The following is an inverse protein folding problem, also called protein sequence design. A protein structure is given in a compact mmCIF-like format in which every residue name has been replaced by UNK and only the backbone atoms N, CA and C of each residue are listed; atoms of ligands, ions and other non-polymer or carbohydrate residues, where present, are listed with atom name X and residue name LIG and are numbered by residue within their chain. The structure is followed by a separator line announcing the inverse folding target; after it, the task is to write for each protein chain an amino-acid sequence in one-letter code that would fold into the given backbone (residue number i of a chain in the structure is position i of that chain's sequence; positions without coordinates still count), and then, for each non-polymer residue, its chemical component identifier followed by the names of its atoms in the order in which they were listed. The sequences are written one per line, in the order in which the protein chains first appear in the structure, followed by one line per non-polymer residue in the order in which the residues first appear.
data_IF_247749477049
#
_entry.id   IF_247749477049
#
_cell.length_a   1.000
_cell.length_b   1.000
_cell.length_c   1.000
_cell.angle_alpha   90.00
_cell.angle_beta   90.00
_cell.angle_gamma   90.00
#
_symmetry.space_group_name_H-M   'P 1'
#
loop_
_entity.id
_entity.type
_entity.pdbx_description
1 polymer ?
#
# COMPACT_ATOMS: atom_id res chain seq x y z
N UNK A 1 26.09 -43.07 26.49
CA UNK A 1 25.84 -42.11 27.52
C UNK A 1 24.84 -40.99 26.66
N UNK A 2 23.47 -41.23 26.49
CA UNK A 2 22.07 -40.70 25.79
C UNK A 2 21.94 -39.44 26.73
N UNK A 3 21.19 -38.90 25.85
CA UNK A 3 20.25 -37.48 26.46
C UNK A 3 20.75 -36.11 26.63
N UNK A 4 20.74 -34.86 25.52
CA UNK A 4 19.60 -34.36 24.81
C UNK A 4 19.75 -33.83 23.56
N UNK A 5 18.93 -33.61 22.49
CA UNK A 5 17.74 -33.96 22.09
C UNK A 5 16.92 -32.76 21.96
N UNK A 6 17.21 -32.28 20.83
CA UNK A 6 16.85 -30.82 19.96
C UNK A 6 16.74 -31.45 18.60
N UNK A 7 15.89 -32.03 18.21
CA UNK A 7 15.17 -32.77 16.90
C UNK A 7 14.50 -31.16 16.40
N UNK A 8 14.87 -30.27 15.67
CA UNK A 8 14.58 -29.59 14.60
C UNK A 8 13.67 -30.18 13.54
N UNK A 9 12.32 -30.34 14.04
CA UNK A 9 11.63 -31.04 12.91
C UNK A 9 11.38 -30.21 11.55
N UNK A 10 11.89 -30.51 10.45
CA UNK A 10 11.26 -30.06 9.13
C UNK A 10 10.19 -30.03 9.07
N UNK A 11 9.08 -29.55 9.84
CA UNK A 11 7.48 -29.76 8.72
C UNK A 11 7.64 -29.01 7.42
N UNK A 12 7.16 -30.15 6.54
CA UNK A 12 6.76 -29.43 5.19
C UNK A 12 5.41 -28.56 5.26
N UNK A 13 6.15 -27.37 4.99
CA UNK A 13 5.09 -26.08 4.70
C UNK A 13 4.09 -26.09 3.45
N UNK A 14 2.57 -27.53 4.27
CA UNK A 14 1.91 -27.91 3.72
C UNK A 14 1.03 -26.27 2.83
N UNK A 15 1.05 -26.56 1.39
CA UNK A 15 0.80 -25.11 0.48
C UNK A 15 -0.81 -25.06 0.98
N UNK A 16 -1.38 -24.58 2.19
CA UNK A 16 -3.15 -24.27 1.74
C UNK A 16 -3.61 -23.92 0.90
N UNK A 17 -4.47 -24.22 0.27
CA UNK A 17 -5.09 -23.26 -0.65
C UNK A 17 -5.64 -21.78 -0.39
N UNK A 18 -4.68 -21.21 -1.08
CA UNK A 18 -5.14 -19.50 -1.46
C UNK A 18 -6.90 -19.35 -1.07
N UNK A 19 -6.76 -18.82 0.47
CA UNK A 19 -8.63 -18.56 0.66
C UNK A 19 -9.16 -18.07 -0.26
N UNK A 20 -9.65 -18.14 -1.03
CA UNK A 20 -10.78 -17.56 -1.82
C UNK A 20 -11.96 -16.30 -0.95
N UNK A 21 -10.85 -15.32 -1.33
CA UNK A 21 -11.78 -14.25 -0.37
C UNK A 21 -12.53 -13.56 -1.16
N UNK A 22 -14.19 -14.06 -2.12
CA UNK A 22 -14.49 -14.21 -2.76
C UNK A 22 -15.77 -13.87 -2.23
N UNK A 23 -16.06 -14.02 -1.56
CA UNK A 23 -17.65 -13.68 -0.79
C UNK A 23 -18.12 -12.63 0.28
N UNK A 24 -17.11 -11.64 0.66
CA UNK A 24 -17.28 -11.17 1.90
C UNK A 24 -17.11 -9.63 2.16
N UNK A 25 -16.56 -8.58 0.37
CA UNK A 25 -17.23 -7.04 0.59
C UNK A 25 -18.11 -7.59 0.15
N UNK A 26 -19.29 -6.82 1.14
CA UNK A 26 -20.61 -6.32 0.85
C UNK A 26 -20.25 -4.80 -0.29
N UNK A 27 -20.73 -4.90 -1.28
CA UNK A 27 -20.46 -4.20 -2.19
C UNK A 27 -21.45 -2.79 -2.07
N UNK A 28 -22.46 -2.84 -0.79
CA UNK A 28 -23.72 -2.05 -0.84
C UNK A 28 -22.92 -0.65 0.44
N UNK A 29 -22.06 -0.83 0.66
CA UNK A 29 -21.63 0.33 1.71
C UNK A 29 -20.93 1.58 1.02
N UNK A 30 -20.84 1.69 -0.39
CA UNK A 30 -20.51 2.51 -1.54
C UNK A 30 -21.79 3.49 -1.89
N UNK A 31 -22.32 3.16 -1.18
CA UNK A 31 -24.30 3.11 -2.02
C UNK A 31 -25.12 4.65 -2.10
N UNK A 32 -24.27 5.28 -0.99
CA UNK A 32 -25.04 7.03 -1.15
C UNK A 32 -23.96 8.13 -1.02
N UNK A 33 -23.69 8.46 -2.30
CA UNK A 33 -23.23 9.98 -2.10
C UNK A 33 -23.30 9.79 -4.16
N UNK A 34 -24.48 9.97 -4.67
CA UNK A 34 -24.43 11.52 -5.94
C UNK A 34 -24.24 10.67 -7.03
N UNK A 35 -25.53 10.27 -7.96
CA UNK A 35 -25.70 10.58 -9.12
C UNK A 35 -24.82 10.37 -10.21
N UNK A 36 -25.51 9.49 -10.82
CA UNK A 36 -25.29 8.56 -12.13
C UNK A 36 -26.17 9.14 -13.63
N UNK A 37 -24.79 9.83 -14.15
CA UNK A 37 -25.66 10.18 -15.67
C UNK A 37 -24.05 10.70 -16.36
N UNK A 38 -23.16 10.34 -15.72
CA UNK A 38 -21.58 10.37 -16.44
C UNK A 38 -20.67 9.06 -16.63
N UNK A 39 -21.39 7.62 -16.01
CA UNK A 39 -20.71 6.92 -14.95
C UNK A 39 -19.57 6.09 -16.30
N UNK A 40 -19.34 6.77 -17.49
CA UNK A 40 -18.17 5.28 -18.48
C UNK A 40 -17.36 5.96 -18.98
N UNK A 41 -17.39 7.73 -18.62
CA UNK A 41 -16.08 8.80 -19.20
C UNK A 41 -15.43 8.81 -18.10
N UNK A 42 -16.04 8.82 -17.21
CA UNK A 42 -15.26 9.12 -15.74
C UNK A 42 -14.69 8.22 -14.80
N UNK A 43 -14.38 6.89 -15.44
CA UNK A 43 -14.09 5.36 -14.72
C UNK A 43 -12.69 5.94 -15.05
N UNK A 44 -12.35 6.03 -15.90
CA UNK A 44 -10.79 6.01 -16.29
C UNK A 44 -10.31 7.65 -15.75
N UNK A 45 -10.75 8.78 -15.24
CA UNK A 45 -10.67 9.81 -14.55
C UNK A 45 -10.59 9.71 -13.15
N UNK A 46 -11.54 8.80 -12.91
CA UNK A 46 -11.71 8.29 -11.57
C UNK A 46 -9.94 7.73 -10.70
N UNK A 47 -9.97 6.55 -11.85
CA UNK A 47 -8.52 5.86 -11.37
C UNK A 47 -7.39 6.85 -11.43
N UNK A 48 -7.46 7.64 -12.13
CA UNK A 48 -6.17 8.48 -12.51
C UNK A 48 -6.25 9.85 -11.29
N UNK A 49 -7.66 10.00 -10.79
CA UNK A 49 -7.75 10.98 -9.72
C UNK A 49 -7.45 10.37 -8.46
N UNK A 50 -7.36 8.98 -8.08
CA UNK A 50 -6.91 8.40 -7.17
C UNK A 50 -5.97 8.19 -6.91
N UNK A 51 -5.21 7.85 -8.24
CA UNK A 51 -3.46 7.63 -8.53
C UNK A 51 -2.98 8.98 -8.22
N UNK A 52 -3.54 10.25 -8.56
CA UNK A 52 -3.25 11.26 -8.10
C UNK A 52 -2.72 11.54 -6.61
N UNK A 53 -3.85 11.47 -5.71
CA UNK A 53 -4.50 11.28 -4.52
C UNK A 53 -3.15 10.89 -4.01
N UNK A 54 -2.89 9.30 -4.67
CA UNK A 54 -1.93 8.63 -3.48
C UNK A 54 -0.88 8.81 -4.10
N UNK A 55 -0.30 9.60 -5.11
CA UNK A 55 0.90 10.56 -5.54
C UNK A 55 1.32 12.13 -4.35
N UNK A 56 -0.02 12.47 -4.24
CA UNK A 56 0.02 13.79 -3.40
C UNK A 56 0.45 13.72 -2.12
N UNK A 57 -0.41 12.58 -1.30
CA UNK A 57 -0.15 12.17 -0.02
C UNK A 57 1.18 11.13 0.25
N UNK A 58 1.79 10.59 -0.80
CA UNK A 58 2.93 10.00 -0.81
C UNK A 58 4.05 11.10 -0.56
N UNK A 59 4.09 12.39 -1.18
CA UNK A 59 4.88 12.88 -1.20
C UNK A 59 4.96 13.87 0.17
N UNK A 60 4.10 14.07 0.94
CA UNK A 60 3.51 14.24 1.99
C UNK A 60 4.18 13.57 3.12
N UNK A 61 4.08 12.43 3.10
CA UNK A 61 4.69 11.09 4.24
C UNK A 61 6.55 11.13 3.53
N UNK A 62 6.90 11.25 2.96
CA UNK A 62 8.12 11.27 2.27
C UNK A 62 8.57 12.48 3.18
N UNK A 63 8.12 13.63 3.06
CA UNK A 63 8.80 14.90 3.81
C UNK A 63 8.47 14.25 5.30
N UNK A 64 7.15 13.73 6.33
CA UNK A 64 6.66 13.29 7.34
C UNK A 64 8.10 12.29 8.08
N UNK A 65 8.37 11.46 7.33
CA UNK A 65 9.49 10.17 7.59
C UNK A 65 10.85 10.82 7.67
N UNK A 66 11.18 11.65 6.36
CA UNK A 66 12.45 12.69 6.49
C UNK A 66 12.68 13.29 7.89
N UNK A 67 11.76 13.88 8.32
CA UNK A 67 11.17 14.70 9.29
C UNK A 67 11.45 13.79 10.82
N UNK A 68 10.94 12.84 11.07
CA UNK A 68 11.01 11.60 11.40
C UNK A 68 13.00 11.27 12.04
N UNK A 69 13.20 11.05 10.88
CA UNK A 69 14.44 10.37 10.80
C UNK A 69 15.64 11.27 10.89
N UNK A 70 15.50 12.59 10.94
CA UNK A 70 16.44 13.51 11.37
C UNK A 70 16.01 14.09 12.35
N UNK A 71 14.99 13.77 13.22
CA UNK A 71 14.92 13.88 14.78
C UNK A 71 15.78 12.61 15.26
N UNK A 72 15.32 11.39 15.19
CA UNK A 72 15.68 10.17 15.33
C UNK A 72 17.39 9.95 15.29
N UNK A 73 18.41 11.07 14.40
CA UNK A 73 19.73 10.97 14.48
C UNK A 73 20.61 12.08 15.37
N UNK A 74 19.25 12.75 15.58
CA UNK A 74 19.74 13.74 17.27
C UNK A 74 19.54 13.15 18.54
N UNK A 75 19.13 11.85 18.59
CA UNK A 75 18.31 11.22 19.88
C UNK A 75 20.01 10.66 20.21
N UNK A 76 20.15 10.93 21.76
CA UNK A 76 21.41 10.11 22.96
C UNK A 76 21.12 8.34 23.06
N UNK A 77 19.67 8.17 22.62
CA UNK A 77 19.46 7.04 22.77
C UNK A 77 19.38 6.02 21.85
N UNK A 78 20.43 5.05 21.05
CA UNK A 78 20.96 4.27 19.93
C UNK A 78 19.93 3.11 19.93
N UNK A 79 19.76 2.72 20.94
CA UNK A 79 19.42 1.44 21.10
C UNK A 79 18.13 0.95 20.70
N UNK A 80 17.63 1.74 20.43
CA UNK A 80 15.40 1.72 20.15
C UNK A 80 15.41 2.51 19.06
N UNK A 81 15.91 3.95 18.69
CA UNK A 81 15.22 4.38 17.81
C UNK A 81 16.22 3.71 16.33
N UNK A 82 17.23 2.89 16.33
CA UNK A 82 17.88 1.90 15.02
C UNK A 82 16.85 1.83 14.07
N UNK A 83 16.51 0.53 14.60
CA UNK A 83 14.89 0.22 13.98
C UNK A 83 13.97 0.52 13.46
N UNK A 84 13.57 2.10 13.96
CA UNK A 84 12.45 2.36 13.66
C UNK A 84 12.80 3.43 12.50
N UNK A 85 14.14 4.13 12.71
CA UNK A 85 14.63 5.07 11.69
C UNK A 85 15.10 3.98 10.40
N UNK A 86 15.37 2.83 9.95
CA UNK A 86 15.55 1.87 9.26
C UNK A 86 14.19 1.46 8.48
N UNK A 87 13.27 1.30 9.20
CA UNK A 87 12.15 0.72 8.95
C UNK A 87 11.56 2.21 7.96
N UNK A 88 11.35 2.98 8.74
CA UNK A 88 11.13 4.57 7.67
C UNK A 88 11.94 4.79 6.56
N UNK A 89 12.89 4.58 6.60
CA UNK A 89 14.30 4.46 5.23
C UNK A 89 13.74 3.40 4.08
N UNK A 90 13.18 2.17 4.66
CA UNK A 90 13.09 0.83 3.95
C UNK A 90 11.22 1.38 3.28
N UNK A 91 10.63 1.83 3.80
CA UNK A 91 8.80 2.45 3.67
C UNK A 91 9.24 3.64 2.51
N UNK A 92 10.27 4.16 2.16
CA UNK A 92 10.55 5.61 1.56
C UNK A 92 10.74 4.48 0.06
N UNK A 93 11.47 3.38 0.12
CA UNK A 93 12.29 2.82 -1.24
C UNK A 93 11.44 2.09 -1.92
N UNK A 94 10.58 0.97 -0.81
CA UNK A 94 9.34 0.36 -1.47
C UNK A 94 8.33 1.57 -2.24
N UNK A 95 8.12 2.85 -1.47
CA UNK A 95 7.26 3.65 -1.97
C UNK A 95 7.76 4.19 -3.37
N UNK A 96 8.34 4.56 -3.73
CA UNK A 96 9.29 4.65 -5.01
C UNK A 96 9.00 3.99 -6.14
N UNK A 97 9.74 2.61 -5.29
CA UNK A 97 9.30 1.32 -6.51
C UNK A 97 7.76 1.31 -6.93
N UNK A 98 6.77 1.72 -5.92
CA UNK A 98 5.43 1.23 -6.46
C UNK A 98 4.83 2.90 -7.45
N UNK A 99 5.49 3.73 -7.17
CA UNK A 99 5.14 4.98 -7.92
C UNK A 99 5.88 4.81 -9.04
N UNK A 100 7.04 4.09 -9.63
CA UNK A 100 7.48 3.94 -10.59
C UNK A 100 6.52 2.55 -11.51
N UNK A 101 6.49 1.67 -10.39
CA UNK A 101 5.79 0.82 -11.32
C UNK A 101 4.42 1.06 -11.68
N UNK A 102 3.35 2.02 -10.39
CA UNK A 102 2.49 2.45 -11.43
C UNK A 102 2.13 3.49 -12.31
N UNK A 103 3.02 4.21 -12.05
CA UNK A 103 3.32 5.20 -13.53
C UNK A 103 3.73 4.18 -14.60
N UNK A 104 4.27 3.18 -14.64
CA UNK A 104 4.86 2.83 -16.09
C UNK A 104 2.96 1.62 -16.31
N UNK A 105 3.08 1.58 -15.37
CA UNK A 105 1.24 0.12 -15.73
C UNK A 105 0.59 1.63 -16.24
N UNK A 106 0.53 2.78 -15.48
CA UNK A 106 -0.54 3.27 -16.36
C UNK A 106 -0.27 4.38 -17.86
N UNK A 107 1.18 4.26 -18.15
CA UNK A 107 1.51 5.35 -19.35
C UNK A 107 1.65 4.23 -20.51
N UNK A 108 2.17 2.79 -20.60
CA UNK A 108 2.46 1.68 -21.22
C UNK A 108 1.95 0.51 -21.43
N UNK A 109 2.17 -0.14 -20.28
CA UNK A 109 1.31 -1.61 -20.26
C UNK A 109 0.51 -2.04 -19.31
N UNK A 110 -1.18 -1.87 -20.38
CA UNK A 110 -2.18 -2.79 -20.00
C UNK A 110 -2.29 -3.90 -19.97
N UNK A 111 -1.21 -4.87 -19.46
CA UNK A 111 -1.34 -6.16 -19.51
C UNK A 111 -2.08 -6.18 -18.34
N UNK A 112 -3.35 -7.63 -17.73
CA UNK A 112 -3.70 -8.34 -17.20
C UNK A 112 -2.57 -8.60 -15.80
N UNK A 113 -1.48 -9.53 -16.42
CA UNK A 113 -0.62 -9.59 -15.40
C UNK A 113 -0.09 -8.46 -14.73
N UNK A 114 0.11 -7.45 -15.60
CA UNK A 114 1.44 -6.24 -15.24
C UNK A 114 0.17 -5.47 -13.73
N UNK A 115 -1.15 -5.31 -14.36
CA UNK A 115 -2.09 -4.78 -13.23
C UNK A 115 -2.20 -5.71 -12.22
N UNK A 116 -2.38 -7.07 -12.23
CA UNK A 116 -2.48 -7.88 -10.84
C UNK A 116 -1.64 -7.92 -10.34
N UNK A 117 0.18 -7.95 -10.44
CA UNK A 117 1.25 -7.84 -9.78
C UNK A 117 1.11 -5.77 -8.96
N UNK A 118 0.74 -5.43 -9.59
CA UNK A 118 0.51 -3.94 -9.01
C UNK A 118 -0.31 -3.83 -7.74
N UNK A 119 -1.84 -4.64 -8.19
CA UNK A 119 -2.68 -4.72 -7.26
C UNK A 119 -2.07 -5.31 -6.05
N UNK A 120 -1.40 -6.61 -5.59
CA UNK A 120 -0.85 -7.00 -4.80
C UNK A 120 0.15 -6.41 -4.20
N UNK A 121 1.13 -6.06 -4.72
CA UNK A 121 1.93 -4.80 -4.35
C UNK A 121 1.54 -3.74 -3.56
N UNK A 122 0.45 -2.92 -3.98
CA UNK A 122 -0.47 -2.31 -3.23
C UNK A 122 -1.43 -2.17 -1.90
N UNK A 123 -1.53 -3.47 -2.30
CA UNK A 123 -2.48 -4.29 -1.09
C UNK A 123 -1.41 -4.89 0.33
N UNK A 124 -0.59 -5.38 -0.07
CA UNK A 124 0.96 -5.59 0.81
C UNK A 124 1.42 -4.15 1.14
N UNK A 125 1.42 -3.52 0.58
CA UNK A 125 2.14 -1.95 0.83
C UNK A 125 0.79 -1.12 1.89
N UNK A 126 0.07 -1.54 1.74
CA UNK A 126 -1.75 -0.58 3.07
C UNK A 126 -1.29 -1.88 4.39
N UNK A 127 -0.94 -3.11 4.14
CA UNK A 127 -0.67 -3.97 5.25
C UNK A 127 0.45 -3.78 5.91
N UNK A 128 1.11 -3.14 5.58
CA UNK A 128 2.58 -3.01 6.03
C UNK A 128 2.77 -1.12 6.53
N UNK A 129 2.27 0.01 6.08
CA UNK A 129 1.99 0.77 6.37
C UNK A 129 0.94 0.71 7.74
N UNK A 130 0.24 -0.11 7.80
CA UNK A 130 -0.63 -0.33 9.28
C UNK A 130 0.34 -0.92 9.91
N UNK A 131 1.26 -1.61 9.78
CA UNK A 131 2.14 -2.57 11.19
C UNK A 131 2.97 -1.26 11.17
N UNK A 132 3.48 0.08 10.35
CA UNK A 132 4.17 0.63 10.88
C UNK A 132 3.46 1.65 11.07
N UNK A 133 2.29 1.99 11.68
CA UNK A 133 1.46 2.81 12.20
C UNK A 133 1.57 2.35 13.17
N UNK A 134 1.61 1.23 13.92
CA UNK A 134 1.45 0.70 15.69
C UNK A 134 2.77 0.67 15.98
N UNK A 135 3.79 0.93 15.12
CA UNK A 135 5.00 1.16 15.88
C UNK A 135 5.81 2.48 15.75
N UNK A 136 5.60 2.83 15.31
CA UNK A 136 5.36 4.63 15.34
C UNK A 136 4.51 4.80 16.69
N UNK A 137 3.40 4.41 16.62
CA UNK A 137 2.47 5.12 17.99
C UNK A 137 3.02 4.55 19.03
N UNK A 138 3.42 2.95 19.12
CA UNK A 138 4.31 2.82 20.15
C UNK A 138 5.37 3.33 20.39
N UNK A 139 6.42 3.66 19.67
CA UNK A 139 7.77 4.66 19.96
C UNK A 139 7.48 6.23 20.20
N UNK A 140 6.10 6.65 19.35
CA UNK A 140 5.43 8.11 20.03
C UNK A 140 5.54 7.92 21.54
N UNK A 141 4.96 6.85 22.28
CA UNK A 141 4.33 6.55 23.74
C UNK A 141 5.87 6.48 24.42
N UNK A 142 6.47 6.06 23.98
CA UNK A 142 8.06 5.60 24.89
C UNK A 142 8.77 7.06 24.44
N UNK A 143 8.55 7.51 23.45
CA UNK A 143 9.51 9.20 23.34
C UNK A 143 9.51 9.88 24.68
N UNK A 144 10.93 10.27 25.25
CA UNK A 144 11.66 11.04 26.24
C UNK A 144 11.48 12.46 25.61
N UNK A 145 11.07 13.02 24.85
CA UNK A 145 11.24 14.42 24.52
C UNK A 145 10.11 15.19 23.25
N UNK A 146 9.39 15.87 23.84
CA UNK A 146 7.82 15.95 23.47
C UNK A 146 7.92 16.60 22.00
N UNK A 147 8.80 16.58 21.61
CA UNK A 147 9.58 16.95 20.26
C UNK A 147 9.28 16.03 19.42
N UNK A 148 10.13 14.66 19.67
CA UNK A 148 10.13 13.61 19.28
C UNK A 148 8.75 12.88 19.42
N UNK A 149 8.01 13.26 20.11
CA UNK A 149 6.42 12.85 20.40
C UNK A 149 5.61 13.30 19.29
N UNK A 150 5.59 14.25 19.26
CA UNK A 150 4.99 14.85 18.36
C UNK A 150 4.81 14.92 16.88
N UNK A 151 6.36 14.88 16.55
CA UNK A 151 6.55 14.07 15.15
C UNK A 151 6.22 12.58 14.70
N UNK A 152 6.27 11.77 15.74
CA UNK A 152 5.74 10.63 16.00
C UNK A 152 4.79 10.35 15.76
N UNK A 153 3.94 11.02 16.45
CA UNK A 153 2.21 11.15 16.23
C UNK A 153 1.99 11.76 14.76
N UNK A 154 2.88 12.80 14.05
CA UNK A 154 2.47 13.49 12.65
C UNK A 154 2.74 11.77 11.77
N UNK A 155 3.94 11.54 11.94
CA UNK A 155 4.27 10.35 10.70
C UNK A 155 3.26 9.62 10.98
N UNK A 156 2.62 9.11 12.41
CA UNK A 156 1.74 7.75 12.29
C UNK A 156 0.78 8.03 11.71
N UNK A 157 0.15 8.99 11.97
CA UNK A 157 -1.22 9.57 11.36
C UNK A 157 -0.77 9.66 9.58
N UNK A 158 0.15 10.10 9.12
CA UNK A 158 -0.18 10.16 7.61
C UNK A 158 0.17 8.45 7.61
N UNK A 159 1.09 7.71 8.32
CA UNK A 159 1.18 6.52 7.85
C UNK A 159 -0.48 5.16 8.21
N UNK A 160 -1.46 5.73 8.61
CA UNK A 160 -2.58 5.48 8.46
C UNK A 160 -3.57 5.74 7.81
N UNK A 161 -3.59 7.22 7.06
CA UNK A 161 -4.06 7.68 5.46
C UNK A 161 -3.41 6.88 4.49
N UNK A 162 -1.94 7.05 5.10
CA UNK A 162 -1.32 6.14 3.54
C UNK A 162 -1.95 4.72 3.23
N UNK A 163 -2.12 4.45 4.12
CA UNK A 163 -2.68 2.45 4.18
C UNK A 163 -3.98 2.73 3.81
N UNK A 164 -4.76 3.27 4.39
CA UNK A 164 -6.43 3.17 3.75
C UNK A 164 -6.92 4.23 2.96
N UNK A 165 -5.70 5.21 2.05
CA UNK A 165 -5.72 5.44 0.39
C UNK A 165 -5.24 4.38 -0.11
N UNK A 166 -4.09 4.29 -0.36
CA UNK A 166 -3.86 2.52 -0.64
C UNK A 166 -4.53 1.46 -0.80
N UNK A 167 -5.63 0.84 0.43
CA UNK A 167 -6.75 0.20 0.20
C UNK A 167 -7.66 0.12 -0.46
N UNK A 168 -7.91 1.48 -0.09
CA UNK A 168 -9.10 1.93 -1.21
C UNK A 168 -8.56 2.18 -2.81
N UNK A 169 -7.44 2.25 -2.76
CA UNK A 169 -6.72 1.91 -4.31
C UNK A 169 -6.92 1.21 -4.97
N UNK A 170 -6.82 -0.26 -4.40
CA UNK A 170 -6.65 -1.74 -4.31
C UNK A 170 -7.79 -2.18 -4.62
N UNK A 171 -8.65 -1.24 -3.98
CA UNK A 171 -10.25 -2.38 -4.51
C UNK A 171 -10.46 -1.21 -5.40
N UNK A 172 -10.45 -0.54 -5.72
CA UNK A 172 -10.84 0.35 -7.45
C UNK A 172 -10.10 -0.07 -8.57
N UNK A 173 -9.09 -0.74 -7.87
CA UNK A 173 -8.02 -1.65 -9.06
C UNK A 173 -8.71 -3.38 -9.44
N UNK A 174 -9.14 -3.35 -7.81
CA UNK A 174 -10.25 -5.02 -8.04
C UNK A 174 -11.70 -4.57 -8.45
N UNK A 175 -12.15 -3.83 -8.87
CA UNK A 175 -13.57 -3.31 -9.20
C UNK A 175 -13.29 -3.13 -11.03
N UNK A 176 -12.12 -2.79 -11.47
CA UNK A 176 -12.18 -2.44 -12.64
C UNK A 176 -11.06 -3.01 -13.46
N UNK A 177 -10.46 -4.12 -13.08
CA UNK A 177 -9.92 -5.35 -13.40
C UNK A 177 -10.42 -6.03 -14.50
N UNK A 178 -12.16 -6.31 -14.58
CA UNK A 178 -12.70 -6.90 -15.35
C UNK A 178 -13.24 -5.82 -16.91
N UNK A 179 -12.90 -4.20 -16.84
CA UNK A 179 -13.47 -3.46 -17.91
C UNK A 179 -12.06 -3.39 -18.57
N UNK A 180 -10.82 -3.56 -17.90
CA UNK A 180 -9.29 -3.47 -18.58
C UNK A 180 -9.56 -4.38 -19.96
N UNK A 181 -10.09 -5.46 -19.47
CA UNK A 181 -9.81 -7.01 -20.78
C UNK A 181 -10.55 -6.32 -22.69
N UNK A 182 -11.54 -5.81 -22.37
CA UNK A 182 -12.43 -5.83 -23.70
C UNK A 182 -12.25 -4.94 -24.20
N UNK A 183 -11.17 -4.08 -24.32
CA UNK A 183 -10.45 -2.98 -25.47
C UNK A 183 -9.96 -3.47 -26.22
N UNK A 184 -9.00 -4.52 -25.92
CA UNK A 184 -7.95 -4.94 -27.29
C UNK A 184 -8.80 -6.05 -28.25
N UNK A 185 -10.12 -6.54 -28.10
CA UNK A 185 -10.64 -7.49 -28.82
C UNK A 185 -11.31 -6.69 -29.83
N UNK A 186 -11.47 -5.25 -29.88
CA UNK A 186 -12.71 -4.53 -30.36
C UNK A 186 -11.79 -4.00 -31.41
N UNK A 187 -10.51 -3.41 -31.43
CA UNK A 187 -9.77 -2.96 -32.86
C UNK A 187 -9.19 -3.55 -33.55
N UNK A 188 -9.66 -5.16 -33.07
CA UNK A 188 -9.32 -6.20 -34.51
C UNK A 188 -10.88 -6.02 -35.49
N UNK A 189 -11.51 -6.01 -35.12
CA UNK A 189 -12.59 -6.29 -35.48
C UNK A 189 -13.42 -4.89 -36.30
N UNK A 190 -13.07 -3.86 -36.18
CA UNK A 190 -13.18 -2.66 -37.11
C UNK A 190 -12.11 -2.17 -38.24
N UNK A 191 -11.24 -3.18 -37.91
CA UNK A 191 -10.24 -3.08 -39.23
C UNK A 191 -10.25 -4.25 -40.43
N UNK A 192 -11.16 -4.78 -40.03
CA UNK A 192 -12.40 -5.74 -41.15
C UNK A 192 -13.53 -5.30 -41.85
N UNK A 193 -14.11 -4.28 -41.31
CA UNK A 193 -15.32 -3.54 -41.99
C UNK A 193 -14.77 -2.25 -42.67
#
# INVERSE_FOLDING_TARGET
MCEKGICVALTPISLSPFVTVDKLVPTDFFGSATSSMSIFDDKGRLLKLTWYTCMAVSVAYVIAALVLASRLSKSETPVATQPTAFAAIWSMLVLLAILIGGTLVFNRVQTPVATGVLLGCTAMFSQIELMLFTIFEAHSRDAVTASEKSAGQATATFAFFLAVIFGVFSIFLLMWRQYLHVGSSQSSMDSYA
#
